data_IF_931582009400
#
_entry.id   IF_931582009400
#
_cell.length_a   1.000
_cell.length_b   1.000
_cell.length_c   1.000
_cell.angle_alpha   90.00
_cell.angle_beta   90.00
_cell.angle_gamma   90.00
#
_symmetry.space_group_name_H-M   'P 1'
#
loop_
_entity.id
_entity.type
_entity.pdbx_description
1 polymer ?
#
# COMPACT_ATOMS: atom_id res chain seq x y z
N UNK A 1 11.04 40.94 27.22
CA UNK A 1 10.86 40.82 25.63
C UNK A 1 9.60 40.28 25.26
N UNK A 2 8.41 40.28 25.20
CA UNK A 2 7.52 39.97 24.67
C UNK A 2 7.16 39.59 23.13
N UNK A 3 7.05 38.09 22.45
CA UNK A 3 7.01 37.46 21.52
C UNK A 3 5.60 37.86 20.99
N UNK A 4 5.76 37.99 19.85
CA UNK A 4 4.11 38.82 18.91
C UNK A 4 4.18 37.71 17.80
N UNK A 5 3.45 36.64 17.63
CA UNK A 5 2.90 36.00 16.32
C UNK A 5 2.36 36.68 15.83
N UNK A 6 2.86 37.26 14.37
CA UNK A 6 2.21 37.72 13.18
C UNK A 6 1.61 36.35 12.40
N UNK A 7 0.17 36.76 12.20
CA UNK A 7 -0.86 36.00 11.18
C UNK A 7 -0.20 36.53 10.09
N UNK A 8 -0.14 35.59 8.99
CA UNK A 8 0.09 35.65 7.52
C UNK A 8 -0.54 35.06 6.93
N UNK A 9 -1.59 35.35 6.08
CA UNK A 9 -2.55 34.75 5.38
C UNK A 9 -1.96 33.82 4.83
N UNK A 10 -1.92 32.84 4.43
CA UNK A 10 -1.23 31.64 3.89
C UNK A 10 -2.34 31.31 2.61
N UNK A 11 -2.00 31.90 1.58
CA UNK A 11 -2.52 31.44 -0.03
C UNK A 11 -1.41 30.80 -0.45
N UNK A 12 -2.43 29.38 -0.96
CA UNK A 12 -2.50 27.77 -1.36
C UNK A 12 -2.40 28.34 -2.34
N UNK A 13 -1.84 28.02 -3.38
CA UNK A 13 -2.13 28.53 -4.96
C UNK A 13 -2.89 26.74 -5.49
N UNK A 14 -3.89 27.37 -6.17
CA UNK A 14 -4.82 26.26 -6.51
C UNK A 14 -4.65 26.14 -7.64
N UNK A 15 -3.79 25.08 -8.63
CA UNK A 15 -3.38 25.16 -9.74
C UNK A 15 -3.83 23.48 -9.90
N UNK A 16 -4.94 22.70 -9.67
CA UNK A 16 -5.62 21.39 -10.21
C UNK A 16 -5.48 21.68 -11.60
N UNK A 17 -5.07 20.82 -12.85
CA UNK A 17 -5.68 20.58 -13.85
C UNK A 17 -6.05 19.33 -14.02
N UNK A 18 -7.77 19.30 -14.07
CA UNK A 18 -8.57 18.65 -14.11
C UNK A 18 -8.45 17.71 -15.31
N UNK A 19 -7.86 16.82 -15.46
CA UNK A 19 -7.69 15.11 -16.30
C UNK A 19 -9.27 14.65 -15.96
N UNK A 20 -10.34 15.31 -16.62
CA UNK A 20 -11.59 14.87 -16.54
C UNK A 20 -11.93 14.31 -18.30
N UNK A 21 -11.76 13.22 -18.86
CA UNK A 21 -12.97 12.78 -19.58
C UNK A 21 -12.61 10.79 -19.71
N UNK A 22 -13.88 10.02 -19.55
CA UNK A 22 -13.86 9.43 -21.05
C UNK A 22 -14.71 8.44 -20.40
N UNK A 23 -15.80 8.66 -20.80
CA UNK A 23 -17.49 8.06 -20.91
C UNK A 23 -17.50 6.67 -22.08
N UNK A 24 -17.13 5.99 -22.19
CA UNK A 24 -17.48 4.80 -22.95
C UNK A 24 -17.45 3.72 -22.62
N UNK A 25 -18.49 2.43 -22.15
CA UNK A 25 -18.61 1.20 -23.08
C UNK A 25 -18.82 0.23 -21.84
N UNK A 26 -20.05 0.27 -21.80
CA UNK A 26 -20.97 -0.89 -20.72
C UNK A 26 -20.56 -2.51 -21.10
N UNK A 27 -20.28 -3.53 -20.25
CA UNK A 27 -20.48 -4.97 -20.83
C UNK A 27 -18.37 -5.79 -20.00
N UNK A 28 -17.65 -4.53 -19.84
CA UNK A 28 -16.38 -5.17 -19.09
C UNK A 28 -15.58 -4.10 -18.61
N UNK A 29 -15.97 -4.09 -16.71
CA UNK A 29 -15.03 -3.02 -16.09
C UNK A 29 -15.05 -1.72 -16.11
N UNK A 30 -14.14 -1.19 -15.53
CA UNK A 30 -14.04 0.31 -15.71
C UNK A 30 -12.79 0.92 -17.04
N UNK A 31 -12.27 -0.52 -17.16
CA UNK A 31 -11.30 -0.22 -18.41
C UNK A 31 -9.36 -0.25 -17.18
N UNK A 32 -10.10 0.31 -15.73
CA UNK A 32 -8.82 0.34 -15.18
C UNK A 32 -8.06 -0.51 -14.00
N UNK A 33 -8.93 -1.98 -14.06
CA UNK A 33 -8.62 -3.58 -13.44
C UNK A 33 -8.81 -2.89 -11.74
N UNK A 34 -9.75 -2.05 -11.59
CA UNK A 34 -10.59 -1.67 -10.03
C UNK A 34 -10.42 -2.41 -9.38
N UNK A 35 -10.23 -2.27 -7.92
CA UNK A 35 -10.71 -2.98 -6.69
C UNK A 35 -12.01 -2.68 -6.63
N UNK A 36 -12.75 -2.38 -7.70
CA UNK A 36 -14.44 -1.93 -6.67
C UNK A 36 -15.33 -3.39 -8.00
N UNK A 37 -16.45 -2.91 -7.04
CA UNK A 37 -17.53 -3.52 -7.84
C UNK A 37 -17.61 -4.16 -9.62
N UNK A 38 -16.71 -3.01 -10.36
CA UNK A 38 -16.38 -3.01 -12.04
C UNK A 38 -15.99 -3.80 -12.34
N UNK A 39 -14.86 -3.98 -11.61
CA UNK A 39 -13.52 -5.75 -11.95
C UNK A 39 -12.92 -6.36 -11.02
N UNK A 40 -13.83 -6.51 -9.39
CA UNK A 40 -13.06 -7.36 -8.53
C UNK A 40 -14.14 -8.70 -8.77
N UNK A 41 -15.47 -9.19 -9.46
CA UNK A 41 -15.92 -10.08 -10.31
C UNK A 41 -14.91 -10.56 -11.31
N UNK A 42 -14.40 -12.20 -11.04
CA UNK A 42 -13.83 -12.81 -12.03
C UNK A 42 -12.28 -12.42 -11.86
N UNK A 43 -12.05 -11.48 -10.65
CA UNK A 43 -10.28 -11.33 -10.17
C UNK A 43 -9.35 -12.35 -9.88
N UNK A 44 -8.35 -12.49 -10.53
CA UNK A 44 -7.76 -13.57 -10.22
C UNK A 44 -6.62 -13.22 -9.22
N UNK A 45 -5.71 -13.34 -7.65
CA UNK A 45 -4.52 -12.70 -7.86
C UNK A 45 -4.09 -13.72 -6.71
N UNK A 46 -2.61 -13.84 -6.72
CA UNK A 46 -1.88 -14.69 -6.16
C UNK A 46 -2.49 -14.28 -4.57
N UNK A 47 -2.19 -15.61 -3.61
CA UNK A 47 -2.82 -15.96 -2.51
C UNK A 47 -2.01 -16.45 -1.80
N UNK A 48 -1.36 -16.11 -0.40
CA UNK A 48 -0.55 -16.97 0.22
C UNK A 48 -1.44 -17.30 1.77
N UNK A 49 -1.80 -18.34 1.79
CA UNK A 49 -2.29 -18.72 3.25
C UNK A 49 -1.05 -19.42 3.99
N UNK A 50 -1.11 -18.54 5.40
CA UNK A 50 0.03 -18.82 6.18
C UNK A 50 -0.51 -19.53 7.25
N UNK A 51 0.33 -20.30 7.69
CA UNK A 51 -0.02 -21.50 9.48
C UNK A 51 -0.68 -20.51 10.36
N UNK A 52 -1.57 -21.10 10.84
CA UNK A 52 -2.07 -20.28 12.35
C UNK A 52 -1.04 -20.84 13.41
N UNK A 53 -0.70 -19.82 14.00
CA UNK A 53 0.02 -19.82 15.23
C UNK A 53 -1.12 -19.96 16.27
N UNK A 54 -1.27 -21.17 16.79
CA UNK A 54 -2.28 -20.96 18.10
C UNK A 54 -1.26 -20.85 19.08
N UNK A 55 -1.78 -19.52 19.36
CA UNK A 55 -1.23 -18.57 20.73
C UNK A 55 -1.35 -19.57 22.46
N UNK A 56 -2.16 -20.35 22.67
CA UNK A 56 -2.70 -21.28 23.48
C UNK A 56 -1.71 -21.82 24.25
N UNK A 57 -0.50 -22.33 23.24
CA UNK A 57 0.41 -23.05 24.21
C UNK A 57 1.96 -22.80 24.27
N UNK A 58 2.49 -22.04 25.09
CA UNK A 58 3.55 -21.73 25.08
C UNK A 58 4.51 -22.71 24.51
N UNK A 59 4.44 -23.88 24.87
CA UNK A 59 5.40 -24.92 24.30
C UNK A 59 5.46 -24.48 22.77
N UNK A 60 5.06 -23.99 21.56
CA UNK A 60 4.62 -23.80 20.57
C UNK A 60 5.76 -22.53 20.06
N UNK A 61 5.79 -21.20 20.73
CA UNK A 61 6.95 -20.38 20.71
C UNK A 61 7.96 -20.94 21.04
N UNK A 62 8.48 -21.92 21.44
CA UNK A 62 10.11 -22.45 21.84
C UNK A 62 10.55 -23.10 20.64
N UNK A 63 9.64 -23.81 19.71
CA UNK A 63 10.06 -25.04 18.96
C UNK A 63 10.69 -24.06 17.44
N UNK A 64 10.01 -22.95 17.69
CA UNK A 64 10.26 -21.96 16.46
C UNK A 64 11.56 -21.57 16.17
N UNK A 65 12.23 -21.59 17.62
CA UNK A 65 13.83 -20.90 17.58
C UNK A 65 14.70 -22.06 16.61
N UNK A 66 14.84 -23.35 16.91
CA UNK A 66 15.41 -24.02 16.42
C UNK A 66 15.23 -24.58 14.78
N UNK A 67 14.38 -24.36 13.90
CA UNK A 67 14.05 -24.72 12.67
C UNK A 67 14.17 -23.57 11.63
N UNK A 68 14.76 -23.57 10.62
CA UNK A 68 15.02 -22.48 10.10
C UNK A 68 13.46 -21.74 9.50
N UNK A 69 13.28 -20.78 10.14
CA UNK A 69 11.85 -19.77 9.87
C UNK A 69 11.30 -20.59 8.40
N UNK A 70 10.18 -20.67 8.81
CA UNK A 70 9.42 -21.15 7.46
C UNK A 70 8.84 -19.93 6.93
N UNK A 71 9.55 -18.60 7.11
CA UNK A 71 9.73 -17.30 6.53
C UNK A 71 10.02 -17.29 4.82
N UNK A 72 10.71 -18.24 4.76
CA UNK A 72 11.78 -18.57 3.26
C UNK A 72 10.90 -18.30 1.85
N UNK A 73 9.68 -18.36 2.16
CA UNK A 73 9.15 -18.54 1.01
C UNK A 73 8.64 -16.83 0.75
N UNK A 74 7.78 -16.79 1.77
CA UNK A 74 7.07 -15.11 2.03
C UNK A 74 8.41 -14.40 1.60
N UNK A 75 9.43 -14.30 2.41
CA UNK A 75 10.41 -13.75 1.91
C UNK A 75 10.42 -13.23 -0.22
N UNK A 76 10.76 -14.39 -0.40
CA UNK A 76 10.99 -14.65 -1.54
C UNK A 76 9.50 -14.55 -2.84
N UNK A 77 8.16 -14.59 -2.12
CA UNK A 77 6.85 -14.10 -2.53
C UNK A 77 6.46 -12.56 -2.42
N UNK A 78 7.11 -12.04 -1.66
CA UNK A 78 7.22 -10.50 -0.95
C UNK A 78 8.34 -9.88 -2.39
N UNK A 79 9.74 -10.32 -2.28
CA UNK A 79 10.80 -9.90 -3.08
C UNK A 79 10.40 -9.89 -4.64
N UNK A 80 9.43 -11.10 -4.90
CA UNK A 80 9.09 -11.31 -6.39
C UNK A 80 8.62 -10.54 -7.06
N UNK A 81 7.32 -10.47 -6.38
CA UNK A 81 6.36 -9.79 -6.81
C UNK A 81 6.62 -8.26 -6.42
N UNK A 82 7.42 -7.79 -5.45
CA UNK A 82 7.70 -6.45 -5.43
C UNK A 82 8.80 -6.14 -6.85
N UNK A 83 9.91 -7.11 -7.02
CA UNK A 83 10.28 -6.86 -8.37
C UNK A 83 9.64 -6.75 -9.47
N UNK A 84 8.56 -7.72 -9.73
CA UNK A 84 7.65 -7.99 -11.15
C UNK A 84 7.46 -6.29 -11.47
N UNK A 85 6.79 -5.77 -10.43
CA UNK A 85 5.63 -4.49 -10.24
C UNK A 85 7.28 -3.63 -10.41
N UNK A 86 8.08 -3.52 -10.04
CA UNK A 86 9.26 -2.61 -10.19
C UNK A 86 9.55 -2.41 -11.51
N UNK A 87 9.65 -3.90 -12.17
CA UNK A 87 10.14 -4.24 -13.91
C UNK A 87 9.08 -4.24 -14.24
N UNK A 88 7.43 -3.87 -14.43
CA UNK A 88 6.65 -3.40 -14.92
C UNK A 88 6.49 -1.80 -14.90
N UNK A 89 7.13 -1.15 -13.78
CA UNK A 89 7.26 0.41 -13.81
C UNK A 89 6.37 1.09 -13.14
N UNK A 90 5.06 0.11 -12.23
CA UNK A 90 4.24 0.12 -11.56
C UNK A 90 4.46 1.41 -10.64
N UNK A 91 5.59 1.59 -9.65
CA UNK A 91 5.48 2.47 -8.94
C UNK A 91 5.61 3.46 -9.02
N UNK A 92 5.00 4.48 -8.45
CA UNK A 92 4.74 5.98 -8.56
C UNK A 92 6.06 6.74 -8.09
N UNK A 93 7.00 6.46 -7.47
CA UNK A 93 7.95 6.77 -6.94
C UNK A 93 9.10 5.41 -6.75
N UNK A 94 10.42 5.92 -7.02
CA UNK A 94 11.89 5.28 -6.94
C UNK A 94 12.59 5.80 -5.76
N UNK A 95 12.44 5.10 -4.55
CA UNK A 95 12.89 5.27 -3.46
C UNK A 95 14.66 5.01 -3.61
N UNK A 96 14.77 3.53 -4.13
CA UNK A 96 15.98 2.69 -4.18
C UNK A 96 17.28 3.61 -4.59
N UNK A 97 16.65 4.38 -5.33
CA UNK A 97 17.48 5.82 -5.53
C UNK A 97 18.08 6.87 -4.99
N UNK A 98 17.31 6.69 -3.87
CA UNK A 98 17.70 8.21 -3.06
C UNK A 98 18.66 8.18 -2.14
N UNK A 99 19.16 8.94 -2.45
CA UNK A 99 20.85 9.25 -1.72
C UNK A 99 20.41 9.08 0.34
N UNK A 100 21.34 8.50 0.78
CA UNK A 100 21.65 7.87 2.30
C UNK A 100 22.58 8.33 2.99
N UNK A 101 22.80 8.31 3.64
CA UNK A 101 23.82 8.62 4.89
C UNK A 101 23.66 8.20 6.32
N UNK A 102 24.35 7.26 6.74
CA UNK A 102 24.23 7.25 8.41
C UNK A 102 24.91 8.17 8.91
N UNK A 103 24.05 8.21 9.88
CA UNK A 103 24.44 9.29 10.70
C UNK A 103 25.15 9.04 12.34
N UNK A 104 26.35 9.73 12.37
CA UNK A 104 26.74 9.21 13.62
C UNK A 104 26.44 9.31 14.93
N UNK A 105 26.74 8.37 15.66
CA UNK A 105 25.81 8.30 17.01
C UNK A 105 25.99 6.84 17.36
N UNK A 106 25.45 6.21 18.58
CA UNK A 106 25.43 5.02 19.27
C UNK A 106 24.03 3.83 18.39
N UNK A 107 22.88 4.80 18.01
CA UNK A 107 21.52 4.50 17.51
C UNK A 107 21.71 4.22 15.82
N UNK A 108 22.50 4.61 15.79
CA UNK A 108 23.03 4.14 14.18
C UNK A 108 21.62 4.88 12.70
N UNK A 109 21.09 6.00 13.48
CA UNK A 109 20.28 6.61 12.27
C UNK A 109 20.59 6.83 10.46
N UNK A 110 19.52 6.33 9.77
CA UNK A 110 20.19 6.56 8.45
C UNK A 110 18.66 8.12 8.17
N UNK A 111 19.40 9.06 7.52
CA UNK A 111 19.08 10.11 7.03
C UNK A 111 18.80 9.63 5.44
N UNK A 112 17.40 9.41 4.97
CA UNK A 112 17.24 9.54 3.21
C UNK A 112 16.77 10.88 2.42
N UNK A 113 17.78 11.42 2.04
CA UNK A 113 17.24 12.20 0.61
C UNK A 113 16.07 12.14 -0.29
N UNK A 114 14.87 13.02 0.13
CA UNK A 114 14.13 12.41 -0.53
C UNK A 114 13.40 14.01 -1.45
N UNK A 115 14.14 14.24 -2.67
CA UNK A 115 14.07 15.25 -3.43
C UNK A 115 12.37 15.45 -3.81
N UNK A 116 12.55 16.28 -4.31
CA UNK A 116 10.97 16.77 -4.87
C UNK A 116 9.72 16.44 -4.43
N UNK A 117 10.08 15.81 -2.37
CA UNK A 117 8.80 15.57 -2.01
C UNK A 117 7.99 16.50 -0.80
N UNK A 118 8.95 17.61 -1.40
CA UNK A 118 8.56 19.20 -1.25
C UNK A 118 7.25 19.88 -1.89
N UNK A 119 8.01 19.54 -3.74
CA UNK A 119 7.53 19.81 -4.23
C UNK A 119 6.01 19.23 -4.80
N UNK A 120 6.08 18.04 -4.90
CA UNK A 120 4.59 17.21 -4.84
C UNK A 120 3.97 16.94 -3.62
N UNK A 121 3.76 17.92 -2.88
CA UNK A 121 3.22 17.39 -1.83
C UNK A 121 1.81 17.43 -2.01
N UNK A 122 0.66 17.19 -1.69
CA UNK A 122 -0.56 17.62 -1.93
C UNK A 122 -0.88 18.62 -1.49
N UNK A 123 -1.11 19.56 -1.60
CA UNK A 123 -1.85 21.08 -1.62
C UNK A 123 -2.69 20.91 -0.14
N UNK A 124 -2.49 21.93 0.82
CA UNK A 124 -3.70 21.94 2.15
C UNK A 124 -4.89 22.14 1.10
N UNK A 125 -5.63 20.88 0.94
CA UNK A 125 -6.99 20.96 0.18
C UNK A 125 -8.07 22.06 1.02
N UNK A 126 -7.46 22.48 2.66
CA UNK A 126 -8.72 22.87 3.59
C UNK A 126 -7.67 24.21 4.38
N UNK A 127 -8.98 24.98 5.07
CA UNK A 127 -8.51 25.98 6.17
C UNK A 127 -8.22 25.08 7.29
N UNK A 128 -7.15 26.03 7.60
CA UNK A 128 -6.59 25.04 8.94
C UNK A 128 -7.19 25.33 9.82
N UNK A 129 -8.24 25.80 10.17
CA UNK A 129 -9.43 26.00 11.16
C UNK A 129 -10.46 24.82 11.36
N UNK A 130 -10.20 23.84 10.23
CA UNK A 130 -11.71 22.91 10.01
C UNK A 130 -11.35 21.44 9.80
N UNK A 131 -10.83 20.70 11.15
CA UNK A 131 -11.05 19.44 11.29
C UNK A 131 -11.77 18.44 10.71
N UNK A 132 -12.85 18.62 11.06
CA UNK A 132 -13.76 17.71 10.58
C UNK A 132 -14.55 18.08 8.83
N UNK A 133 -14.04 16.82 7.82
CA UNK A 133 -14.02 17.08 6.65
C UNK A 133 -15.22 15.69 6.37
N UNK A 134 -16.60 16.38 5.17
CA UNK A 134 -17.28 14.99 5.03
C UNK A 134 -16.29 14.38 3.99
N UNK A 135 -16.42 12.95 4.06
CA UNK A 135 -16.42 11.87 3.09
C UNK A 135 -16.54 12.33 1.74
N UNK A 136 -15.30 12.46 1.10
CA UNK A 136 -15.34 12.45 -0.51
C UNK A 136 -14.41 11.01 -1.52
N UNK A 137 -15.69 10.23 -1.75
CA UNK A 137 -14.93 8.29 -2.31
C UNK A 137 -14.29 8.92 -3.22
N UNK A 138 -14.08 10.19 -4.21
CA UNK A 138 -13.36 10.27 -5.40
C UNK A 138 -12.05 10.94 -4.81
N UNK A 139 -11.85 11.50 -3.64
CA UNK A 139 -10.51 11.62 -3.12
C UNK A 139 -9.63 10.52 -2.42
N UNK A 140 -10.51 9.55 -1.79
CA UNK A 140 -10.28 8.12 -1.10
C UNK A 140 -9.24 7.70 -1.94
N UNK A 141 -7.91 7.56 -1.84
CA UNK A 141 -7.03 7.10 -2.57
C UNK A 141 -7.28 5.49 -2.51
N UNK A 142 -7.37 4.52 -0.97
CA UNK A 142 -7.38 3.32 -1.05
C UNK A 142 -8.82 2.70 -2.42
N UNK A 143 -9.78 3.31 -2.70
CA UNK A 143 -10.53 3.38 -4.15
C UNK A 143 -9.72 3.40 -5.54
N UNK A 144 -8.78 3.54 -5.94
CA UNK A 144 -7.37 3.70 -7.12
C UNK A 144 -6.66 3.24 -7.13
N UNK A 145 -5.95 1.96 -6.09
CA UNK A 145 -5.59 0.81 -6.58
C UNK A 145 -5.91 -0.29 -7.42
N UNK A 146 -5.24 -0.33 -8.29
CA UNK A 146 -5.40 -1.26 -9.63
C UNK A 146 -5.01 -2.73 -9.14
N UNK A 147 -5.54 -3.79 -9.67
CA UNK A 147 -4.94 -4.90 -9.49
C UNK A 147 -3.80 -5.06 -9.68
N UNK A 148 -3.13 -4.61 -10.56
CA UNK A 148 -1.54 -4.69 -10.58
C UNK A 148 -0.49 -4.56 -9.72
N UNK A 149 -1.36 -3.58 -9.30
CA UNK A 149 -0.61 -2.58 -7.77
C UNK A 149 -0.78 -3.77 -6.30
N UNK A 150 -1.72 -4.38 -6.74
CA UNK A 150 -1.94 -5.89 -5.98
C UNK A 150 -0.05 -6.61 -6.02
N UNK A 151 0.35 -7.09 -4.61
CA UNK A 151 1.71 -8.20 -5.01
C UNK A 151 0.55 -9.21 -4.38
N UNK A 152 -0.39 -9.29 -3.63
CA UNK A 152 -0.58 -11.04 -3.02
C UNK A 152 -1.72 -10.34 -2.13
N UNK A 153 -2.88 -11.20 -2.06
CA UNK A 153 -3.94 -11.76 -1.04
C UNK A 153 -3.29 -12.72 -0.18
N UNK A 154 -3.27 -12.56 1.37
CA UNK A 154 -3.44 -13.04 2.33
C UNK A 154 -4.49 -13.50 3.49
N UNK A 155 -4.29 -14.97 4.41
CA UNK A 155 -5.27 -15.21 4.86
C UNK A 155 -4.62 -17.00 5.51
N UNK A 156 -5.51 -17.10 6.78
CA UNK A 156 -5.53 -18.04 7.60
C UNK A 156 -5.22 -19.39 7.18
N UNK A 157 -4.60 -20.40 7.02
CA UNK A 157 -4.98 -21.71 6.10
C UNK A 157 -5.82 -22.43 7.10
N UNK A 158 -6.97 -23.08 6.25
CA UNK A 158 -7.42 -24.08 7.02
C UNK A 158 -7.00 -25.41 7.34
N UNK A 159 -5.84 -25.62 6.72
CA UNK A 159 -5.57 -27.35 6.39
C UNK A 159 -4.32 -26.96 8.34
N UNK A 160 -3.91 -25.76 7.90
CA UNK A 160 -2.31 -25.60 9.43
C UNK A 160 -1.19 -25.95 8.53
N UNK A 161 -1.49 -25.87 6.78
CA UNK A 161 0.14 -26.12 6.31
C UNK A 161 -0.19 -24.29 5.95
N UNK A 162 1.69 -24.20 5.08
CA UNK A 162 1.55 -22.51 4.28
C UNK A 162 1.33 -23.61 2.84
N UNK A 163 0.56 -22.94 2.02
CA UNK A 163 -0.38 -23.14 0.52
C UNK A 163 0.11 -21.61 -0.01
N UNK A 164 0.46 -21.85 -1.39
CA UNK A 164 0.22 -20.91 -2.34
C UNK A 164 -0.41 -20.84 -3.57
N UNK A 165 -1.24 -19.57 -3.93
CA UNK A 165 -2.18 -20.15 -4.62
C UNK A 165 -1.82 -18.66 -6.04
N UNK A 166 -1.36 -19.19 -7.20
CA UNK A 166 -0.99 -18.10 -7.96
C UNK A 166 -2.46 -17.33 -8.66
N UNK A 167 -3.28 -17.87 -8.45
CA UNK A 167 -4.67 -17.57 -9.25
C UNK A 167 -5.76 -17.82 -8.38
N UNK A 168 -5.47 -17.90 -7.54
CA UNK A 168 -7.19 -17.56 -6.31
C UNK A 168 -8.17 -16.58 -6.57
N UNK A 169 -9.23 -16.66 -7.03
CA UNK A 169 -10.68 -15.92 -7.00
C UNK A 169 -9.99 -14.53 -5.16
N UNK A 170 -10.73 -13.30 -5.92
CA UNK A 170 -11.36 -12.49 -4.61
C UNK A 170 -12.19 -12.84 -3.19
N UNK A 171 -12.00 -13.18 -2.61
CA UNK A 171 -13.37 -13.74 -1.22
C UNK A 171 -13.87 -11.95 -1.03
N UNK A 172 -14.71 -11.41 -1.82
CA UNK A 172 -15.18 -10.12 -1.63
C UNK A 172 -16.20 -10.13 -0.48
N UNK A 173 -16.71 -11.08 -0.20
CA UNK A 173 -17.83 -11.17 1.13
C UNK A 173 -17.17 -11.44 2.33
N UNK A 174 -15.77 -11.69 2.10
CA UNK A 174 -15.28 -12.10 3.45
C UNK A 174 -13.94 -11.14 3.83
N UNK A 175 -14.31 -9.69 3.12
CA UNK A 175 -13.22 -8.35 3.27
C UNK A 175 -11.59 -9.37 3.19
N UNK A 176 -11.29 -9.22 1.85
CA UNK A 176 -9.78 -9.76 1.56
C UNK A 176 -8.81 -8.83 2.15
N UNK A 177 -7.51 -9.58 2.84
CA UNK A 177 -6.53 -9.17 3.02
C UNK A 177 -5.28 -8.68 1.86
N UNK A 178 -4.59 -8.01 1.45
CA UNK A 178 -4.03 -7.69 0.58
C UNK A 178 -3.09 -7.17 0.74
N UNK A 179 -1.61 -6.90 0.13
CA UNK A 179 -0.47 -6.52 0.25
C UNK A 179 -0.20 -5.90 -0.83
N UNK A 180 -0.58 -4.42 -1.23
CA UNK A 180 -0.14 -3.39 -2.24
C UNK A 180 0.59 -2.26 -2.15
N UNK A 181 1.28 -1.99 -3.35
CA UNK A 181 2.13 -0.74 -3.50
C UNK A 181 1.29 0.59 -4.08
N UNK A 182 1.75 1.45 -4.01
CA UNK A 182 1.15 2.79 -4.16
C UNK A 182 0.11 3.49 -3.08
N UNK A 183 0.07 3.19 -2.28
CA UNK A 183 -0.86 3.29 -1.14
C UNK A 183 -0.47 4.79 -0.35
N UNK A 184 -0.81 5.93 -0.55
CA UNK A 184 -0.74 7.49 -0.55
C UNK A 184 -2.02 7.97 -0.67
#
# INVERSE_FOLDING_TARGET
MMLRIKRVPTVVSNYQKDEADDTARRTAGCGKNCLKSCCIPGAKLPLYAFKKVNMEREEDVLKMENTEPPVAFLDSLVLGEWEDRMQKGLFRYDVTACETKVIPGEYGFIAQLNEGRHLKKRPTEFRVDKVLQPFDGNKFNFTKVGQEEVLFQFEASEDGEVQFYPNAPIDVENSPSVVAINVC
#
